data_IF_157189963436
#
_entry.id   IF_157189963436
#
_cell.length_a   1.000
_cell.length_b   1.000
_cell.length_c   1.000
_cell.angle_alpha   90.00
_cell.angle_beta   90.00
_cell.angle_gamma   90.00
#
_symmetry.space_group_name_H-M   'P 1'
#
loop_
_entity.id
_entity.type
_entity.pdbx_description
1 polymer ?
#
# COMPACT_ATOMS: atom_id res chain seq x y z
N UNK A 1 -14.32 6.90 -32.82
CA UNK A 1 -15.26 7.03 -31.43
C UNK A 1 -14.07 6.69 -30.58
N UNK A 2 -13.54 7.69 -30.06
CA UNK A 2 -12.63 7.52 -28.78
C UNK A 2 -13.04 6.55 -27.53
N UNK A 3 -12.27 5.33 -27.45
CA UNK A 3 -13.09 4.35 -26.22
C UNK A 3 -11.87 5.58 -25.08
N UNK A 4 -12.41 5.81 -24.14
CA UNK A 4 -12.10 6.89 -23.22
C UNK A 4 -11.31 6.10 -22.44
N UNK A 5 -10.47 5.73 -22.67
CA UNK A 5 -8.84 5.72 -21.21
C UNK A 5 -9.88 5.31 -20.02
N UNK A 6 -10.35 4.66 -19.41
CA UNK A 6 -11.00 4.34 -18.14
C UNK A 6 -9.38 4.17 -17.27
N UNK A 7 -9.08 5.49 -17.08
CA UNK A 7 -8.28 5.60 -15.78
C UNK A 7 -8.89 4.92 -14.42
N UNK A 8 -8.41 3.63 -14.49
CA UNK A 8 -8.89 2.49 -13.46
C UNK A 8 -8.30 2.99 -12.11
N UNK A 9 -9.46 3.47 -11.48
CA UNK A 9 -9.18 3.85 -10.05
C UNK A 9 -8.33 3.21 -9.54
N UNK A 10 -6.96 3.33 -8.68
CA UNK A 10 -6.10 2.07 -8.11
C UNK A 10 -6.50 1.56 -7.19
N UNK A 11 -8.37 1.59 -6.44
CA UNK A 11 -8.51 1.07 -5.61
C UNK A 11 -9.61 -0.22 -5.75
N UNK A 12 -9.41 -0.16 -6.99
CA UNK A 12 -10.49 -1.10 -7.99
C UNK A 12 -10.26 -2.82 -7.54
N UNK A 13 -9.31 -3.16 -6.50
CA UNK A 13 -9.06 -3.78 -6.05
C UNK A 13 -9.50 -3.78 -4.53
N UNK A 14 -10.52 -4.92 -3.86
CA UNK A 14 -11.88 -5.04 -2.49
C UNK A 14 -10.07 -4.91 -1.67
N UNK A 15 -10.09 -4.08 -1.37
CA UNK A 15 -9.46 -3.65 0.24
C UNK A 15 -9.67 -4.87 1.03
N UNK A 16 -8.88 -5.76 1.22
CA UNK A 16 -9.00 -6.91 2.20
C UNK A 16 -8.47 -6.68 3.52
N UNK A 17 -7.58 -5.92 3.70
CA UNK A 17 -6.69 -5.78 5.14
C UNK A 17 -7.11 -4.04 5.20
N UNK A 18 -7.42 -4.19 6.53
CA UNK A 18 -6.80 -2.17 6.84
C UNK A 18 -6.09 -2.83 8.23
N UNK A 19 -5.13 -1.49 8.37
CA UNK A 19 -4.84 -1.56 9.66
C UNK A 19 -4.58 -0.65 10.07
N UNK A 20 -5.65 -0.08 11.64
CA UNK A 20 -5.98 1.16 11.82
C UNK A 20 -5.35 1.81 12.82
N UNK A 21 -5.53 2.72 12.62
CA UNK A 21 -4.86 4.03 14.11
C UNK A 21 -5.18 3.75 14.71
N UNK A 22 -3.58 3.96 15.98
CA UNK A 22 -3.12 3.24 16.90
C UNK A 22 -2.30 2.24 16.71
N UNK A 23 -2.70 1.33 15.66
CA UNK A 23 -1.90 -0.03 15.41
C UNK A 23 -0.45 -0.17 15.12
N UNK A 24 0.86 -0.49 16.16
CA UNK A 24 2.05 -0.84 15.78
C UNK A 24 2.79 -2.39 15.66
N UNK A 25 2.67 -2.38 14.48
CA UNK A 25 3.02 -3.84 13.53
C UNK A 25 4.79 -3.63 13.46
N UNK A 26 5.57 -4.95 14.03
CA UNK A 26 6.83 -5.28 13.96
C UNK A 26 7.04 -6.62 13.59
N UNK A 27 7.68 -6.54 12.27
CA UNK A 27 7.59 -8.30 11.53
C UNK A 27 7.31 -8.38 10.29
N UNK A 28 6.56 -9.21 9.66
CA UNK A 28 6.71 -9.16 8.38
C UNK A 28 4.99 -9.53 8.39
N UNK A 29 4.66 -8.54 6.47
CA UNK A 29 2.90 -8.86 6.45
C UNK A 29 2.84 -9.53 4.59
N UNK A 30 2.21 -9.99 5.37
CA UNK A 30 2.16 -11.04 3.43
C UNK A 30 -0.02 -11.04 2.99
N UNK A 31 0.12 -9.97 2.07
CA UNK A 31 -1.65 -9.97 1.88
C UNK A 31 -1.63 -10.02 0.06
N UNK A 32 -2.39 -11.05 -0.02
CA UNK A 32 -2.99 -11.09 -1.67
C UNK A 32 -3.90 -10.54 -2.11
N UNK A 33 -4.48 -9.29 -1.70
CA UNK A 33 -5.65 -8.33 -1.66
C UNK A 33 -4.99 -7.30 -1.01
N UNK A 34 -5.69 -5.97 -1.53
CA UNK A 34 -4.89 -4.51 -1.33
C UNK A 34 -4.63 -4.60 0.23
N UNK A 35 -4.14 -3.50 0.65
CA UNK A 35 -3.91 -3.38 2.15
C UNK A 35 -3.87 -1.96 2.35
N UNK A 36 -4.62 -0.91 3.47
CA UNK A 36 -4.66 -0.11 3.85
C UNK A 36 -3.87 0.13 4.76
N UNK A 37 -2.82 0.73 4.95
CA UNK A 37 -1.94 1.40 6.26
C UNK A 37 -2.02 2.92 6.87
N UNK A 38 -3.00 3.08 7.96
CA UNK A 38 -3.35 4.14 8.88
C UNK A 38 -2.48 4.40 10.39
N UNK A 39 -1.47 3.03 10.54
CA UNK A 39 -0.90 2.83 11.58
C UNK A 39 0.39 2.88 11.46
N UNK A 40 1.41 2.42 12.53
CA UNK A 40 2.59 2.34 12.27
C UNK A 40 2.96 0.99 11.78
N UNK A 41 4.10 0.65 11.02
CA UNK A 41 4.41 -0.73 10.36
C UNK A 41 6.28 -0.68 10.26
N UNK A 42 6.92 -1.39 10.98
CA UNK A 42 8.77 -1.92 11.10
C UNK A 42 8.58 -3.39 10.65
N UNK A 43 9.21 -3.27 9.81
CA UNK A 43 9.82 -4.92 9.14
C UNK A 43 9.22 -4.70 7.52
N UNK A 44 8.81 -5.64 6.94
CA UNK A 44 8.54 -6.57 5.38
C UNK A 44 6.87 -6.34 5.24
N UNK A 45 6.16 -5.50 4.07
CA UNK A 45 5.33 -5.60 3.26
C UNK A 45 4.96 -6.03 2.36
N UNK A 46 4.62 -7.01 2.11
CA UNK A 46 4.19 -7.80 0.60
C UNK A 46 2.95 -7.64 0.42
N UNK A 47 2.33 -7.22 -1.59
CA UNK A 47 1.20 -7.60 -1.15
C UNK A 47 1.06 -7.66 -2.43
N UNK A 48 0.80 -8.61 -3.09
CA UNK A 48 0.32 -9.22 -4.76
C UNK A 48 -0.94 -8.25 -5.25
N UNK A 49 -1.38 -7.01 -4.67
CA UNK A 49 -2.25 -6.37 -5.22
C UNK A 49 -1.73 -4.80 -4.90
N UNK A 50 -2.38 -3.80 -4.23
CA UNK A 50 -2.16 -2.11 -4.07
C UNK A 50 -1.87 -2.20 -2.43
N UNK A 51 -0.45 -1.50 -2.09
CA UNK A 51 -0.55 -1.15 -0.56
C UNK A 51 -0.38 0.30 -0.70
N UNK A 52 -1.51 0.75 -0.22
CA UNK A 52 -1.84 2.00 0.62
C UNK A 52 -1.65 2.60 1.84
N UNK A 53 -0.82 3.75 2.09
CA UNK A 53 -0.32 3.99 2.84
C UNK A 53 -1.07 5.36 3.00
N UNK A 54 -1.77 5.37 4.62
CA UNK A 54 -3.19 6.95 4.19
C UNK A 54 -1.77 7.85 5.38
N UNK A 55 -2.37 9.34 5.19
CA UNK A 55 -1.19 10.25 5.78
C UNK A 55 -0.96 10.00 7.30
N UNK A 56 -2.04 9.39 8.07
CA UNK A 56 -1.47 9.32 9.38
C UNK A 56 -0.66 7.83 9.30
N UNK A 57 -0.57 6.93 8.33
CA UNK A 57 0.61 5.92 8.53
C UNK A 57 2.01 6.26 8.36
N UNK A 58 2.81 5.34 8.96
CA UNK A 58 4.25 5.89 9.88
C UNK A 58 4.85 4.59 9.25
N UNK A 59 5.97 3.83 7.81
CA UNK A 59 6.26 3.22 8.13
C UNK A 59 7.57 2.89 7.77
N UNK A 60 8.67 1.97 8.43
CA UNK A 60 9.92 1.55 8.53
C UNK A 60 10.07 0.43 8.31
N UNK A 61 9.96 0.16 6.55
CA UNK A 61 9.37 -1.02 6.05
C UNK A 61 10.13 -1.16 4.51
N UNK A 62 10.52 -2.38 4.04
CA UNK A 62 10.77 -2.57 2.42
C UNK A 62 9.23 -2.91 2.10
N UNK A 63 8.65 -2.24 1.03
CA UNK A 63 7.67 -2.40 0.37
C UNK A 63 7.51 -2.93 -1.13
N UNK A 64 6.84 -4.26 -1.10
CA UNK A 64 6.52 -4.97 -2.63
C UNK A 64 5.21 -4.94 -2.44
N UNK A 65 4.44 -4.57 -3.73
CA UNK A 65 3.27 -4.34 -4.58
C UNK A 65 3.11 -4.34 -5.53
N UNK A 66 1.81 -4.61 -5.94
CA UNK A 66 1.72 -4.37 -7.29
C UNK A 66 1.49 -2.79 -7.57
N UNK A 67 0.67 -2.22 -6.95
CA UNK A 67 1.07 -0.81 -7.02
C UNK A 67 1.32 -0.42 -5.46
N UNK A 68 1.54 0.72 -5.23
CA UNK A 68 2.14 1.72 -4.08
C UNK A 68 1.55 3.01 -4.62
N UNK A 69 1.26 3.22 -3.11
CA UNK A 69 0.24 4.90 -3.28
C UNK A 69 0.78 5.23 -1.55
N UNK A 70 1.33 6.54 -1.57
CA UNK A 70 1.79 6.62 -0.86
C UNK A 70 1.03 8.54 -0.31
N UNK A 71 0.64 8.25 0.90
CA UNK A 71 -0.40 9.72 1.12
C UNK A 71 0.69 10.02 2.58
N UNK A 72 1.27 8.75 3.45
CA UNK A 72 1.74 9.18 4.93
C UNK A 72 3.33 9.49 4.29
N UNK A 73 4.20 8.80 5.41
CA UNK A 73 5.27 8.62 5.49
C UNK A 73 5.92 7.49 5.39
N UNK A 74 7.05 7.12 4.61
CA UNK A 74 7.50 6.10 4.34
C UNK A 74 9.35 5.73 4.47
N UNK A 75 9.75 5.68 5.30
CA UNK A 75 11.39 5.01 5.00
C UNK A 75 12.01 3.67 5.38
N UNK A 76 12.19 3.69 4.06
CA UNK A 76 13.00 2.05 3.60
C UNK A 76 13.02 2.48 1.83
N UNK A 77 12.85 1.20 1.54
CA UNK A 77 12.69 0.58 0.15
C UNK A 77 11.07 0.58 -0.46
N UNK A 78 10.81 1.27 -1.48
CA UNK A 78 8.97 0.87 -2.10
C UNK A 78 9.89 0.30 -3.79
N UNK A 79 9.02 -0.79 -3.84
CA UNK A 79 8.97 -1.41 -4.93
C UNK A 79 7.54 -1.70 -5.56
N UNK A 80 7.30 -1.49 -6.76
CA UNK A 80 5.45 -1.67 -7.49
C UNK A 80 6.45 -2.22 -9.13
N UNK A 81 5.23 -3.09 -9.01
CA UNK A 81 5.18 -3.78 -10.11
C UNK A 81 4.86 -3.22 -11.80
N UNK A 82 4.33 -2.01 -11.11
CA UNK A 82 3.08 -0.82 -12.07
C UNK A 82 3.41 0.00 -11.97
N UNK A 83 2.73 0.31 -10.52
CA UNK A 83 2.77 2.25 -10.26
C UNK A 83 2.62 2.22 -9.12
N UNK A 84 4.23 3.60 -8.68
CA UNK A 84 3.94 4.24 -7.41
C UNK A 84 3.87 5.51 -7.53
N UNK A 85 2.86 5.83 -6.84
CA UNK A 85 2.37 7.34 -6.14
C UNK A 85 2.86 7.98 -4.95
N UNK A 86 2.97 9.13 -4.68
CA UNK A 86 3.20 9.74 -3.59
C UNK A 86 3.22 11.32 -3.30
#
# INVERSE_FOLDING_TARGET
MLDALKVKNPVEGKVTSIIGPGTLIKGDIVSKGAIRIEGAVSGRVQCEDAIVVQESGRIRAELLGRQVIISGEVEGNVSAHERIEI
#
